data_IF_112341030929
#
_entry.id   IF_112341030929
#
_cell.length_a   1.000
_cell.length_b   1.000
_cell.length_c   1.000
_cell.angle_alpha   90.00
_cell.angle_beta   90.00
_cell.angle_gamma   90.00
#
_symmetry.space_group_name_H-M   'P 1'
#
loop_
_entity.id
_entity.type
_entity.pdbx_description
1 polymer ?
#
# COMPACT_ATOMS: atom_id res chain seq x y z
N UNK A 1 -1.86 22.83 -76.69
CA UNK A 1 -1.89 21.32 -76.26
C UNK A 1 -0.60 21.35 -75.36
N UNK A 2 -0.63 21.48 -74.15
CA UNK A 2 0.37 21.66 -73.18
C UNK A 2 1.28 20.68 -72.96
N UNK A 3 2.82 21.03 -72.92
CA UNK A 3 3.93 20.52 -72.61
C UNK A 3 3.86 20.32 -71.42
N UNK A 4 3.57 18.80 -70.61
CA UNK A 4 4.83 18.23 -69.39
C UNK A 4 5.65 18.01 -69.51
N UNK A 5 6.53 18.54 -68.82
CA UNK A 5 8.29 18.02 -68.36
C UNK A 5 8.68 17.49 -67.46
N UNK A 6 8.91 16.42 -67.02
CA UNK A 6 9.17 16.02 -65.82
C UNK A 6 10.34 16.02 -65.56
N UNK A 7 10.59 16.55 -64.23
CA UNK A 7 11.19 17.14 -63.36
C UNK A 7 12.01 16.21 -62.37
N UNK A 8 12.47 14.97 -63.00
CA UNK A 8 13.08 13.90 -61.87
C UNK A 8 14.24 13.53 -61.62
N UNK A 9 15.12 14.40 -62.48
CA UNK A 9 16.47 15.03 -62.36
C UNK A 9 17.12 15.64 -61.06
N UNK A 10 16.47 16.46 -60.34
CA UNK A 10 16.83 17.88 -59.35
C UNK A 10 17.15 16.92 -57.79
N UNK A 11 15.90 16.25 -57.71
CA UNK A 11 16.27 15.71 -56.09
C UNK A 11 17.57 14.91 -56.06
N UNK A 12 17.75 13.61 -56.70
CA UNK A 12 19.07 13.17 -56.58
C UNK A 12 20.26 13.59 -55.71
N UNK A 13 20.27 14.90 -56.57
CA UNK A 13 21.97 15.79 -56.42
C UNK A 13 22.13 16.46 -54.79
N UNK A 14 20.67 17.18 -54.29
CA UNK A 14 20.46 17.00 -53.05
C UNK A 14 20.61 16.68 -52.11
N UNK A 15 20.34 15.39 -52.72
CA UNK A 15 20.33 14.20 -51.24
C UNK A 15 21.87 13.86 -50.60
N UNK A 16 22.83 13.69 -51.54
CA UNK A 16 24.35 13.40 -51.53
C UNK A 16 25.02 14.37 -51.01
N UNK A 17 24.39 15.80 -50.88
CA UNK A 17 25.28 17.23 -50.51
C UNK A 17 24.87 17.04 -48.67
N UNK A 18 24.05 16.77 -48.57
CA UNK A 18 23.54 16.47 -47.17
C UNK A 18 24.30 15.62 -45.89
N UNK A 19 24.63 14.24 -46.92
CA UNK A 19 24.57 13.15 -46.09
C UNK A 19 26.03 13.52 -45.88
N UNK A 20 27.29 13.87 -47.21
CA UNK A 20 28.92 14.37 -46.45
C UNK A 20 28.59 15.40 -45.69
N UNK A 21 27.81 16.26 -45.37
CA UNK A 21 28.20 17.48 -44.45
C UNK A 21 27.82 16.81 -43.03
N UNK A 22 26.45 16.10 -42.78
CA UNK A 22 26.62 15.12 -41.41
C UNK A 22 27.56 14.22 -41.02
N UNK A 23 28.39 13.82 -42.18
CA UNK A 23 29.40 12.99 -42.01
C UNK A 23 30.92 13.48 -41.35
N UNK A 24 30.89 14.76 -41.75
CA UNK A 24 32.29 15.88 -41.41
C UNK A 24 31.93 16.43 -40.31
N UNK A 25 30.36 16.86 -40.12
CA UNK A 25 29.75 17.43 -38.13
C UNK A 25 30.48 16.51 -37.38
N UNK A 26 29.97 14.70 -37.19
CA UNK A 26 30.31 14.03 -36.57
C UNK A 26 31.46 13.54 -36.63
N UNK A 27 32.82 13.50 -37.53
CA UNK A 27 34.31 13.30 -37.67
C UNK A 27 34.66 14.69 -36.52
N UNK A 28 34.27 16.01 -36.68
CA UNK A 28 35.07 16.91 -35.84
C UNK A 28 34.10 16.76 -34.57
N UNK A 29 32.75 16.39 -34.36
CA UNK A 29 32.39 16.28 -32.74
C UNK A 29 33.55 15.17 -32.13
N UNK A 30 33.75 13.67 -32.49
CA UNK A 30 34.96 13.06 -32.15
C UNK A 30 36.42 13.71 -31.84
N UNK A 31 37.04 14.01 -32.93
CA UNK A 31 37.73 14.80 -32.48
C UNK A 31 38.69 16.08 -31.48
N UNK A 32 37.18 16.36 -30.98
CA UNK A 32 37.20 17.40 -30.00
C UNK A 32 36.85 16.72 -28.56
N UNK A 33 36.51 15.03 -28.57
CA UNK A 33 36.21 14.83 -27.18
C UNK A 33 38.10 14.42 -26.40
N UNK A 34 38.15 15.44 -25.36
CA UNK A 34 38.51 15.40 -24.40
C UNK A 34 38.70 14.07 -23.69
N UNK A 35 40.20 13.30 -23.46
CA UNK A 35 39.31 11.68 -22.77
C UNK A 35 38.81 11.99 -21.83
N UNK A 36 37.91 11.21 -20.94
CA UNK A 36 37.58 10.99 -19.67
C UNK A 36 38.54 11.05 -18.24
N UNK A 37 38.14 12.18 -17.57
CA UNK A 37 39.21 11.79 -16.71
C UNK A 37 39.48 10.29 -16.02
N UNK A 38 40.67 9.90 -15.72
CA UNK A 38 41.01 8.71 -15.18
C UNK A 38 40.43 8.39 -13.61
N UNK A 39 40.23 6.94 -13.66
CA UNK A 39 39.54 7.04 -12.44
C UNK A 39 39.85 7.22 -11.59
N UNK A 40 39.10 8.18 -10.22
CA UNK A 40 39.65 8.28 -9.01
C UNK A 40 39.69 7.05 -8.03
N UNK A 41 40.58 6.59 -7.85
CA UNK A 41 40.78 5.69 -6.68
C UNK A 41 39.73 5.76 -5.88
N UNK A 42 38.92 4.48 -4.92
CA UNK A 42 37.78 4.10 -4.36
C UNK A 42 37.61 4.86 -3.37
N UNK A 43 37.45 5.84 -3.41
CA UNK A 43 36.92 6.80 -2.16
C UNK A 43 36.06 5.90 -1.13
N UNK A 44 36.98 5.76 -0.31
CA UNK A 44 36.72 4.20 1.18
C UNK A 44 35.36 4.59 1.15
N UNK A 45 34.73 4.13 1.07
CA UNK A 45 32.80 4.22 0.81
C UNK A 45 32.37 4.06 1.97
N UNK A 46 32.34 5.31 2.49
CA UNK A 46 31.59 5.61 4.17
C UNK A 46 30.28 4.51 4.29
N UNK A 47 30.61 4.18 5.35
CA UNK A 47 29.90 2.31 6.07
C UNK A 47 28.52 3.09 5.69
N UNK A 48 27.95 2.43 4.77
CA UNK A 48 25.98 2.84 4.84
C UNK A 48 25.27 2.68 6.28
N UNK A 49 25.13 3.94 6.85
CA UNK A 49 24.18 4.16 7.21
C UNK A 49 23.83 3.23 7.81
N UNK A 50 24.26 2.51 9.41
CA UNK A 50 23.70 1.30 9.79
C UNK A 50 22.11 1.81 9.43
N UNK A 51 21.26 0.70 8.94
CA UNK A 51 20.04 0.92 9.06
C UNK A 51 20.08 0.79 10.54
N UNK A 52 19.17 2.24 11.05
CA UNK A 52 18.93 2.98 12.31
C UNK A 52 18.29 1.98 13.12
N UNK A 53 18.45 1.21 13.86
CA UNK A 53 18.11 0.20 14.86
C UNK A 53 16.47 0.47 15.14
N UNK A 54 15.60 0.53 14.41
CA UNK A 54 14.47 1.11 14.68
C UNK A 54 13.91 0.83 16.13
N UNK A 55 14.42 1.35 17.66
CA UNK A 55 13.81 1.21 18.36
C UNK A 55 12.71 0.55 18.51
N UNK A 56 12.84 -0.49 18.85
CA UNK A 56 11.25 -1.93 19.08
C UNK A 56 10.16 -0.67 19.76
N UNK A 57 9.43 -0.62 18.12
CA UNK A 57 7.79 -0.11 18.53
C UNK A 57 7.59 -0.81 19.82
N UNK A 58 6.68 -0.41 20.84
CA UNK A 58 5.94 -1.09 21.86
C UNK A 58 4.72 -1.85 21.51
N UNK A 59 4.66 -2.85 21.47
CA UNK A 59 3.46 -3.96 21.39
C UNK A 59 2.08 -3.26 22.07
N UNK A 60 1.86 -1.60 21.69
CA UNK A 60 1.11 -1.08 23.01
C UNK A 60 -0.49 -0.87 23.02
N UNK A 61 -0.81 -1.48 21.31
CA UNK A 61 -2.54 -1.00 21.31
C UNK A 61 -3.11 -2.01 21.60
N UNK A 62 -4.04 -1.49 23.21
CA UNK A 62 -4.82 -2.76 23.68
C UNK A 62 -5.85 -3.28 22.62
N UNK A 63 -6.03 -4.47 22.51
CA UNK A 63 -6.60 -5.63 21.76
C UNK A 63 -8.30 -4.65 22.72
N UNK A 64 -8.90 -4.47 21.71
CA UNK A 64 -10.54 -4.95 22.09
C UNK A 64 -10.49 -6.25 22.18
N UNK A 65 -11.03 -6.79 23.70
CA UNK A 65 -11.63 -8.19 23.54
C UNK A 65 -12.77 -8.76 22.90
N UNK A 66 -14.01 -8.11 23.24
CA UNK A 66 -15.14 -8.97 22.97
C UNK A 66 -15.73 -7.15 21.91
N UNK A 67 -16.62 -7.75 21.04
CA UNK A 67 -16.60 -7.21 19.97
C UNK A 67 -18.41 -7.38 19.60
N UNK A 68 -19.30 -5.88 19.04
CA UNK A 68 -20.57 -6.04 18.70
C UNK A 68 -20.64 -7.14 17.71
N UNK A 69 -21.63 -8.03 17.75
CA UNK A 69 -22.17 -8.44 16.20
C UNK A 69 -22.17 -7.93 14.91
N UNK A 70 -22.47 -6.32 15.35
CA UNK A 70 -22.63 -5.64 14.14
C UNK A 70 -21.74 -5.23 13.49
N UNK A 71 -20.30 -5.32 14.15
CA UNK A 71 -19.04 -4.69 13.91
C UNK A 71 -18.02 -6.18 13.22
N UNK A 72 -18.71 -6.76 12.99
CA UNK A 72 -17.96 -8.08 12.52
C UNK A 72 -17.44 -8.08 11.10
N UNK A 73 -17.91 -7.38 10.62
CA UNK A 73 -17.53 -7.71 8.78
C UNK A 73 -15.90 -6.90 8.32
N UNK A 74 -15.75 -5.94 9.17
CA UNK A 74 -14.45 -5.08 9.40
C UNK A 74 -13.73 -5.20 10.22
N UNK A 75 -14.15 -5.21 11.46
CA UNK A 75 -13.10 -5.73 12.83
C UNK A 75 -13.29 -6.95 12.97
N UNK A 76 -13.63 -8.13 12.38
CA UNK A 76 -13.52 -9.68 12.47
C UNK A 76 -12.21 -9.55 12.49
N UNK A 77 -10.93 -9.06 11.85
CA UNK A 77 -9.78 -8.80 11.72
C UNK A 77 -8.80 -8.37 12.78
N UNK A 78 -9.74 -7.94 14.06
CA UNK A 78 -9.09 -6.97 15.06
C UNK A 78 -6.89 -7.15 15.03
N UNK A 79 -7.16 -8.72 15.31
CA UNK A 79 -5.84 -9.28 15.35
C UNK A 79 -4.85 -8.84 14.64
N UNK A 80 -5.16 -7.86 13.54
CA UNK A 80 -3.98 -6.95 12.90
C UNK A 80 -3.57 -5.65 13.47
N UNK A 81 -4.14 -5.32 14.29
CA UNK A 81 -3.88 -4.28 15.45
C UNK A 81 -2.39 -4.51 15.78
N UNK A 82 -2.12 -5.87 16.35
CA UNK A 82 -1.06 -6.33 17.13
C UNK A 82 0.12 -6.91 16.44
N UNK A 83 0.85 -6.50 16.71
CA UNK A 83 2.33 -6.88 15.99
C UNK A 83 2.48 -8.90 16.27
N UNK A 84 3.05 -9.21 15.14
CA UNK A 84 3.65 -10.51 15.77
C UNK A 84 4.55 -10.99 16.41
N UNK A 85 4.65 -11.90 16.94
CA UNK A 85 5.90 -11.94 17.35
C UNK A 85 6.77 -12.41 16.84
N UNK A 86 7.88 -12.14 17.30
CA UNK A 86 9.06 -12.96 16.73
C UNK A 86 9.27 -14.64 15.88
N UNK A 87 8.69 -15.16 17.38
CA UNK A 87 8.66 -16.57 16.46
C UNK A 87 7.28 -16.69 15.77
N UNK A 88 6.30 -16.01 15.29
CA UNK A 88 5.75 -16.06 14.37
C UNK A 88 5.93 -15.46 12.86
N UNK A 89 6.60 -14.71 13.28
CA UNK A 89 7.25 -13.93 12.01
C UNK A 89 8.32 -14.81 11.24
N UNK A 90 9.24 -15.88 12.05
CA UNK A 90 10.00 -16.56 11.95
C UNK A 90 9.29 -18.25 11.13
N UNK A 91 8.54 -18.41 12.10
CA UNK A 91 7.64 -19.67 11.49
C UNK A 91 6.43 -19.42 10.27
N UNK A 92 6.16 -18.46 10.44
CA UNK A 92 5.10 -18.10 9.18
C UNK A 92 5.44 -17.65 8.16
N UNK A 93 6.84 -17.29 8.05
CA UNK A 93 7.38 -16.57 6.76
C UNK A 93 6.76 -17.60 5.26
N UNK A 94 6.21 -16.17 4.62
CA UNK A 94 5.81 -16.91 3.45
C UNK A 94 6.99 -16.91 2.70
N UNK A 95 7.76 -18.16 2.12
CA UNK A 95 8.73 -18.32 0.64
C UNK A 95 7.85 -19.54 -0.41
N UNK A 96 6.79 -19.93 -0.38
CA UNK A 96 6.13 -20.70 -0.98
C UNK A 96 4.84 -20.39 -1.87
N UNK A 97 5.01 -20.19 -3.40
CA UNK A 97 3.58 -20.35 -3.94
C UNK A 97 3.12 -21.44 -4.22
N UNK A 98 1.53 -20.85 -3.25
CA UNK A 98 0.72 -22.20 -2.94
C UNK A 98 -0.37 -21.49 -3.60
N UNK A 99 -0.95 -21.07 -5.25
CA UNK A 99 -1.85 -20.66 -5.98
C UNK A 99 -2.02 -21.60 -6.53
N UNK A 100 -1.19 -22.94 -7.03
CA UNK A 100 -1.60 -24.16 -7.19
C UNK A 100 -2.38 -24.75 -6.73
N UNK A 101 -2.24 -24.52 -5.09
CA UNK A 101 -2.96 -25.93 -4.24
C UNK A 101 -4.69 -25.06 -4.14
N UNK A 102 -4.65 -23.82 -3.88
CA UNK A 102 -5.90 -23.30 -3.56
C UNK A 102 -6.25 -22.06 -4.84
N UNK A 103 -6.68 -22.80 -6.59
CA UNK A 103 -7.00 -22.04 -7.57
C UNK A 103 -8.39 -21.56 -7.12
N UNK A 104 -8.22 -20.20 -8.20
CA UNK A 104 -9.20 -19.36 -8.37
C UNK A 104 -10.76 -20.71 -8.60
N UNK A 105 -12.10 -20.75 -8.50
CA UNK A 105 -13.01 -21.27 -9.15
C UNK A 105 -13.74 -20.11 -10.05
N UNK A 106 -14.11 -21.32 -11.44
CA UNK A 106 -14.77 -20.34 -12.38
C UNK A 106 -15.79 -21.29 -12.54
N UNK A 107 -17.23 -20.20 -13.29
CA UNK A 107 -18.21 -21.07 -13.41
C UNK A 107 -18.04 -22.11 -15.16
N UNK A 108 -18.68 -22.99 -14.44
CA UNK A 108 -18.73 -24.01 -16.02
C UNK A 108 -19.15 -23.93 -16.95
N UNK A 109 -18.40 -23.98 -18.27
CA UNK A 109 -18.45 -23.70 -19.37
C UNK A 109 -18.41 -22.70 -19.78
N UNK A 110 -17.83 -21.18 -19.49
CA UNK A 110 -17.21 -19.77 -19.72
C UNK A 110 -15.91 -19.92 -19.65
N UNK A 111 -15.48 -18.86 -20.97
CA UNK A 111 -13.80 -18.83 -21.33
C UNK A 111 -13.45 -17.57 -20.40
N UNK A 112 -12.65 -18.77 -19.85
CA UNK A 112 -11.95 -18.25 -18.19
C UNK A 112 -11.30 -17.22 -18.67
N UNK A 113 -10.93 -16.05 -20.07
CA UNK A 113 -10.70 -15.07 -20.18
C UNK A 113 -11.16 -13.61 -19.99
N UNK A 114 -12.49 -14.15 -20.03
CA UNK A 114 -13.40 -13.17 -19.65
C UNK A 114 -14.53 -13.21 -18.13
N UNK A 115 -14.51 -14.69 -17.66
CA UNK A 115 -15.17 -15.39 -16.81
C UNK A 115 -14.96 -14.38 -15.26
N UNK A 116 -15.90 -13.93 -14.49
CA UNK A 116 -15.32 -13.77 -13.32
C UNK A 116 -15.39 -14.75 -12.37
N UNK A 117 -14.40 -14.92 -11.18
CA UNK A 117 -14.15 -16.37 -10.79
C UNK A 117 -15.19 -16.06 -9.44
N UNK A 118 -16.24 -17.33 -9.16
CA UNK A 118 -16.62 -17.67 -8.01
C UNK A 118 -16.47 -17.70 -6.75
N UNK A 119 -15.38 -18.12 -6.64
CA UNK A 119 -14.32 -17.78 -5.47
C UNK A 119 -12.60 -17.48 -5.92
N UNK A 120 -12.35 -16.55 -5.03
CA UNK A 120 -10.96 -16.31 -5.83
C UNK A 120 -9.75 -16.83 -4.86
N UNK A 121 -8.88 -17.51 -5.87
CA UNK A 121 -7.98 -18.31 -4.93
C UNK A 121 -6.80 -17.69 -4.62
N UNK A 122 -5.41 -18.02 -4.09
CA UNK A 122 -4.10 -18.10 -3.17
C UNK A 122 -3.50 -17.48 -4.76
N UNK A 123 -2.58 -16.45 -4.40
CA UNK A 123 -2.11 -15.75 -5.41
C UNK A 123 -0.07 -15.52 -4.99
N UNK A 124 0.39 -15.80 -5.78
CA UNK A 124 2.20 -15.94 -5.45
C UNK A 124 2.29 -14.63 -4.16
N UNK A 125 3.39 -14.78 -3.53
CA UNK A 125 3.36 -14.19 -2.20
C UNK A 125 4.18 -12.49 -2.78
N UNK A 126 4.22 -12.53 -4.06
CA UNK A 126 5.34 -11.27 -4.07
C UNK A 126 4.45 -10.54 -4.83
N UNK A 127 3.38 -10.97 -5.21
CA UNK A 127 1.91 -10.27 -5.63
C UNK A 127 1.36 -9.52 -4.83
N UNK A 128 1.42 -10.78 -3.65
CA UNK A 128 0.85 -10.11 -2.41
C UNK A 128 1.41 -9.14 -2.07
N UNK A 129 2.53 -8.95 -1.54
CA UNK A 129 3.17 -7.96 -1.05
C UNK A 129 3.35 -6.74 -1.77
N UNK A 130 2.97 -7.06 -3.24
CA UNK A 130 2.81 -5.41 -4.27
C UNK A 130 1.78 -4.59 -4.59
N UNK A 131 0.88 -6.06 -3.89
CA UNK A 131 -1.03 -5.45 -3.33
C UNK A 131 -1.08 -4.91 -1.91
N UNK A 132 0.02 -5.56 -0.93
CA UNK A 132 -0.20 -4.32 0.24
C UNK A 132 0.52 -3.18 0.04
N UNK A 133 1.68 -3.22 -0.12
CA UNK A 133 2.75 -2.24 -0.92
C UNK A 133 1.46 -1.24 -1.87
N UNK A 134 0.75 -1.43 -2.74
CA UNK A 134 -0.06 -0.50 -3.26
C UNK A 134 -1.59 -0.05 -2.19
N UNK A 135 -1.58 -0.54 -1.12
CA UNK A 135 -2.59 -0.16 -0.66
C UNK A 135 -2.67 0.72 0.59
N UNK A 136 -1.00 0.62 0.77
CA UNK A 136 -0.31 1.70 1.82
C UNK A 136 -0.28 2.89 1.40
N UNK A 137 0.30 2.74 -0.17
CA UNK A 137 0.14 4.38 -0.86
C UNK A 137 -1.20 4.90 -0.87
N UNK A 138 -2.27 4.24 -0.85
CA UNK A 138 -3.45 4.64 -1.24
C UNK A 138 -4.29 5.26 -0.22
N UNK A 139 -4.21 4.50 0.95
CA UNK A 139 -4.49 5.23 2.24
C UNK A 139 -3.46 5.71 2.72
N UNK A 140 -2.48 6.00 2.48
CA UNK A 140 -1.48 6.96 3.48
C UNK A 140 -1.24 7.88 2.52
N UNK A 141 -0.62 9.02 3.29
CA UNK A 141 0.16 10.51 2.52
C UNK A 141 1.43 9.79 2.42
N UNK A 142 1.72 10.44 1.00
CA UNK A 142 3.38 10.03 1.09
C UNK A 142 4.75 10.81 1.64
N UNK A 143 4.29 11.65 2.03
CA UNK A 143 4.99 11.65 3.31
C UNK A 143 5.21 10.99 4.56
N UNK A 144 4.39 10.24 5.03
CA UNK A 144 4.46 9.21 6.16
C UNK A 144 4.88 7.19 5.67
N UNK A 145 4.83 7.41 4.22
CA UNK A 145 5.42 6.04 3.31
C UNK A 145 6.81 6.02 3.06
N UNK A 146 7.42 5.34 3.94
CA UNK A 146 8.81 5.31 3.93
C UNK A 146 9.29 5.03 2.20
N UNK A 147 10.54 5.24 1.91
CA UNK A 147 11.18 5.15 0.35
C UNK A 147 11.31 3.86 0.04
N UNK A 148 12.00 2.81 1.57
CA UNK A 148 12.02 1.50 1.20
C UNK A 148 10.52 0.63 1.80
N UNK A 149 9.78 0.94 1.84
CA UNK A 149 8.49 0.15 2.05
C UNK A 149 8.68 -1.17 1.52
N UNK A 150 8.92 -1.48 0.44
CA UNK A 150 8.81 -2.76 -0.07
C UNK A 150 9.91 -3.91 0.45
N UNK A 151 11.17 -3.34 1.51
CA UNK A 151 11.60 -3.97 2.26
C UNK A 151 11.32 -4.46 3.53
N UNK A 152 10.20 -3.54 3.93
CA UNK A 152 9.49 -3.58 5.31
C UNK A 152 8.33 -4.61 5.74
N UNK A 153 7.99 -5.22 3.89
CA UNK A 153 6.90 -6.15 4.55
C UNK A 153 7.22 -7.00 4.64
N UNK A 154 6.25 -8.22 5.58
CA UNK A 154 6.82 -8.97 5.78
C UNK A 154 5.52 -10.04 5.80
N UNK A 155 5.38 -10.77 4.60
CA UNK A 155 4.42 -12.01 4.32
C UNK A 155 4.27 -12.93 5.04
N UNK A 156 2.89 -13.15 5.98
CA UNK A 156 3.44 -14.05 7.14
C UNK A 156 1.83 -15.15 6.02
N UNK A 157 1.65 -16.76 5.95
CA UNK A 157 1.31 -17.18 5.67
C UNK A 157 0.60 -18.19 6.77
N UNK A 158 -0.98 -18.87 6.82
CA UNK A 158 -1.57 -19.31 7.45
C UNK A 158 -1.92 -20.90 6.87
N UNK A 159 -2.57 -21.94 7.47
CA UNK A 159 -2.87 -23.11 6.72
C UNK A 159 -3.82 -22.50 5.65
N UNK A 160 -5.06 -21.68 6.71
CA UNK A 160 -6.10 -21.05 5.40
C UNK A 160 -5.05 -19.94 5.32
N UNK A 161 -5.32 -19.82 3.83
CA UNK A 161 -4.81 -18.58 2.75
C UNK A 161 -5.70 -17.41 2.77
N UNK A 162 -7.13 -17.58 3.58
CA UNK A 162 -7.55 -16.32 4.00
C UNK A 162 -7.48 -15.25 5.39
N UNK A 163 -7.02 -16.62 6.22
CA UNK A 163 -6.35 -15.80 7.12
C UNK A 163 -4.63 -15.24 6.95
N UNK A 164 -3.79 -15.32 5.78
CA UNK A 164 -2.69 -15.00 5.26
C UNK A 164 -2.51 -13.56 5.80
N UNK A 165 -1.57 -12.85 6.03
CA UNK A 165 -1.60 -11.19 6.33
C UNK A 165 -0.16 -10.84 5.53
N UNK A 166 0.10 -9.41 5.61
CA UNK A 166 1.23 -8.83 5.35
C UNK A 166 1.17 -7.88 6.39
N UNK A 167 2.81 -7.87 7.10
CA UNK A 167 2.66 -6.50 8.07
C UNK A 167 3.67 -5.83 7.51
N UNK A 168 3.82 -4.68 8.14
CA UNK A 168 4.76 -3.75 8.29
C UNK A 168 5.09 -2.78 9.57
N UNK A 169 6.05 -1.73 10.04
CA UNK A 169 6.10 -1.57 11.14
C UNK A 169 7.43 -0.47 10.99
N UNK A 170 7.29 0.68 11.17
CA UNK A 170 8.56 1.78 10.59
C UNK A 170 8.04 3.21 11.57
N UNK A 171 9.07 3.83 12.04
CA UNK A 171 9.05 5.51 12.27
C UNK A 171 10.04 6.07 11.39
N UNK A 172 8.74 7.31 11.32
CA UNK A 172 8.99 8.42 10.23
C UNK A 172 8.41 10.11 11.14
N UNK A 173 9.77 10.74 11.23
CA UNK A 173 9.21 12.07 11.81
C UNK A 173 8.80 11.97 13.18
N UNK A 174 9.32 11.08 14.10
CA UNK A 174 8.78 11.32 15.54
C UNK A 174 7.45 10.75 15.47
N UNK A 175 6.53 9.87 14.71
CA UNK A 175 5.50 9.03 14.33
C UNK A 175 5.93 7.28 14.18
N UNK A 176 5.68 7.03 14.92
CA UNK A 176 5.26 4.78 14.86
C UNK A 176 4.12 4.83 14.32
N UNK A 177 4.00 4.10 12.81
CA UNK A 177 3.05 2.88 12.03
C UNK A 177 3.46 1.65 11.74
N UNK A 178 2.00 0.82 12.51
CA UNK A 178 2.37 -0.21 11.57
C UNK A 178 0.66 -0.70 11.31
N UNK A 179 0.70 -1.48 10.27
CA UNK A 179 0.22 -2.01 9.44
C UNK A 179 0.09 -3.48 9.20
N UNK A 180 -1.39 -3.80 9.52
CA UNK A 180 -1.58 -5.43 9.66
C UNK A 180 -2.48 -5.35 8.09
N UNK A 181 -2.54 -6.09 7.32
CA UNK A 181 -3.53 -6.04 6.56
C UNK A 181 -3.61 -7.42 5.95
N UNK A 182 -4.96 -7.92 5.37
CA UNK A 182 -5.58 -9.28 4.83
C UNK A 182 -6.05 -8.95 3.39
N UNK A 183 -6.31 -9.89 2.54
CA UNK A 183 -7.02 -9.34 1.02
C UNK A 183 -7.74 -8.67 1.07
N UNK A 184 -8.91 -8.51 2.22
CA UNK A 184 -9.90 -7.86 1.97
C UNK A 184 -10.22 -6.51 3.45
N UNK A 185 -9.37 -6.62 4.32
CA UNK A 185 -8.77 -5.86 5.33
C UNK A 185 -7.66 -5.23 5.72
N UNK A 186 -7.49 -4.13 6.18
CA UNK A 186 -6.33 -3.21 6.67
C UNK A 186 -6.57 -2.67 7.81
N UNK A 187 -5.84 -2.78 8.83
CA UNK A 187 -5.39 -2.21 10.17
C UNK A 187 -4.30 -0.91 9.85
N UNK A 188 -4.12 0.01 9.84
CA UNK A 188 -3.32 0.98 10.53
C UNK A 188 -3.37 1.42 11.86
N UNK A 189 -2.44 1.22 12.41
CA UNK A 189 -2.01 1.88 13.85
C UNK A 189 -1.39 3.00 14.25
N UNK A 190 -1.72 3.86 14.40
CA UNK A 190 -0.54 5.63 14.48
C UNK A 190 -0.50 5.65 15.63
N UNK A 191 0.89 5.74 16.24
CA UNK A 191 1.42 6.17 17.50
C UNK A 191 2.00 7.72 17.02
N UNK A 192 1.41 8.77 17.32
CA UNK A 192 1.58 10.04 16.83
C UNK A 192 2.97 10.29 17.83
N UNK A 193 3.64 11.48 17.40
CA UNK A 193 4.68 11.81 18.44
C UNK A 193 4.27 12.67 19.56
N UNK A 194 3.29 13.03 19.45
CA UNK A 194 2.42 13.50 20.76
C UNK A 194 1.15 12.96 20.74
N UNK A 195 1.08 12.10 21.86
CA UNK A 195 -0.17 11.56 22.29
C UNK A 195 -1.24 12.70 22.70
N UNK A 196 -2.37 11.76 23.05
CA UNK A 196 -3.64 12.78 23.37
C UNK A 196 -3.26 13.88 24.15
N UNK A 197 -3.49 15.30 23.67
CA UNK A 197 -3.35 16.26 25.14
C UNK A 197 -3.92 16.03 26.21
N UNK A 198 -3.89 17.01 27.50
CA UNK A 198 -4.97 17.27 28.62
C UNK A 198 -5.93 18.11 28.18
N UNK A 199 -7.04 17.10 28.76
CA UNK A 199 -8.68 17.94 28.13
C UNK A 199 -8.84 17.52 26.59
N UNK A 200 -8.16 17.47 25.82
CA UNK A 200 -8.57 16.47 24.51
C UNK A 200 -9.55 15.35 24.98
N UNK A 201 -10.60 15.39 23.91
CA UNK A 201 -11.64 14.27 23.71
C UNK A 201 -10.83 12.94 22.58
N UNK A 202 -10.90 11.72 23.10
CA UNK A 202 -11.14 10.99 22.19
C UNK A 202 -11.20 11.02 20.85
N UNK A 203 -12.46 11.04 20.65
CA UNK A 203 -12.82 11.79 19.16
C UNK A 203 -12.30 13.21 18.63
N UNK A 204 -11.84 13.80 19.12
CA UNK A 204 -10.81 15.27 18.78
C UNK A 204 -9.18 14.49 18.45
N UNK A 205 -8.93 13.84 19.17
CA UNK A 205 -7.93 12.78 18.84
C UNK A 205 -7.86 12.07 18.22
N UNK A 206 -8.44 11.51 18.00
CA UNK A 206 -8.46 10.41 17.03
C UNK A 206 -8.95 11.03 15.31
N UNK A 207 -9.77 12.36 15.26
CA UNK A 207 -10.04 12.97 14.18
C UNK A 207 -8.82 13.91 13.87
N UNK A 208 -7.99 14.26 14.73
CA UNK A 208 -6.70 14.67 14.58
C UNK A 208 -5.65 13.57 13.92
N UNK A 209 -5.36 12.96 14.13
CA UNK A 209 -4.77 11.48 13.45
C UNK A 209 -5.00 11.31 12.02
N UNK A 210 -6.76 11.15 11.97
CA UNK A 210 -7.80 11.19 10.71
C UNK A 210 -7.14 11.95 9.71
N UNK A 211 -6.93 13.30 10.47
CA UNK A 211 -6.54 14.46 8.98
C UNK A 211 -4.89 13.85 8.63
N UNK A 212 -4.02 13.70 9.78
CA UNK A 212 -2.70 14.23 9.68
C UNK A 212 -2.17 12.70 8.41
N UNK A 213 -2.57 11.67 8.83
CA UNK A 213 -1.95 10.44 7.79
C UNK A 213 -2.79 9.91 7.26
N UNK A 214 -3.94 10.13 6.90
CA UNK A 214 -4.65 9.42 5.66
C UNK A 214 -4.69 10.11 4.24
N UNK A 215 -4.55 9.54 2.88
CA UNK A 215 -4.98 10.49 2.04
C UNK A 215 -6.33 11.21 1.64
N UNK A 216 -7.41 10.98 2.56
CA UNK A 216 -8.77 11.44 2.42
C UNK A 216 -9.03 12.17 3.72
N UNK A 217 -8.29 12.56 4.15
CA UNK A 217 -8.19 13.82 5.48
C UNK A 217 -9.49 14.22 5.69
N UNK A 218 -9.93 14.95 4.96
CA UNK A 218 -10.69 15.93 4.95
C UNK A 218 -12.18 15.09 4.71
N UNK A 219 -12.33 14.50 4.27
CA UNK A 219 -13.49 13.38 3.90
C UNK A 219 -12.91 12.47 5.33
N UNK A 220 -12.47 11.42 5.97
CA UNK A 220 -12.50 11.02 6.98
C UNK A 220 -12.45 11.79 8.35
N UNK A 221 -12.03 12.81 8.42
CA UNK A 221 -12.16 13.92 9.63
C UNK A 221 -13.77 14.99 9.87
N UNK A 222 -14.38 14.85 8.74
CA UNK A 222 -15.66 15.77 8.66
C UNK A 222 -16.91 14.23 8.50
N UNK A 223 -16.34 12.88 8.77
CA UNK A 223 -17.15 11.99 8.74
C UNK A 223 -17.89 11.94 9.88
N UNK A 224 -19.37 11.86 9.92
CA UNK A 224 -20.18 11.68 11.24
C UNK A 224 -19.84 10.35 11.97
N UNK A 225 -18.93 10.29 12.94
CA UNK A 225 -18.64 9.42 13.99
C UNK A 225 -19.97 8.75 14.89
N UNK A 226 -20.05 8.04 15.38
CA UNK A 226 -21.06 6.64 16.26
C UNK A 226 -20.07 6.41 16.73
N UNK A 227 -20.09 6.67 18.18
CA UNK A 227 -19.50 6.24 19.77
C UNK A 227 -19.71 5.00 19.40
N UNK A 228 -19.34 3.65 19.71
CA UNK A 228 -19.40 2.34 19.75
C UNK A 228 -19.25 2.10 21.84
N UNK A 229 -20.14 1.63 22.17
CA UNK A 229 -20.24 1.26 23.73
C UNK A 229 -19.23 0.15 23.59
N UNK A 230 -17.74 -0.08 24.35
CA UNK A 230 -16.89 -0.91 25.06
C UNK A 230 -16.79 -1.36 26.09
N UNK A 231 -16.58 -2.93 26.70
CA UNK A 231 -16.55 -3.12 28.02
C UNK A 231 -15.32 -2.67 28.33
N UNK A 232 -14.34 -1.88 27.67
CA UNK A 232 -13.08 -1.84 28.24
C UNK A 232 -12.97 -0.44 28.63
N UNK A 233 -12.67 0.19 29.87
CA UNK A 233 -13.41 1.07 30.21
C UNK A 233 -12.00 2.43 29.48
N UNK A 234 -10.90 1.99 29.39
CA UNK A 234 -9.66 2.70 28.96
C UNK A 234 -9.24 2.57 27.18
N UNK A 235 -10.88 2.31 26.58
CA UNK A 235 -10.55 2.30 25.22
C UNK A 235 -12.10 2.96 24.83
N UNK A 236 -11.54 3.91 23.38
CA UNK A 236 -12.82 4.54 23.06
C UNK A 236 -12.92 4.06 21.44
N UNK A 237 -14.36 4.09 21.28
CA UNK A 237 -14.20 3.09 19.38
C UNK A 237 -15.31 4.27 18.75
N UNK A 238 -14.92 4.24 17.65
CA UNK A 238 -16.17 5.22 16.85
C UNK A 238 -16.26 4.24 15.11
N UNK A 239 -17.05 4.46 14.95
CA UNK A 239 -17.61 4.07 13.40
C UNK A 239 -18.16 4.89 12.24
N UNK A 240 -17.19 5.40 11.22
CA UNK A 240 -18.15 6.04 10.33
C UNK A 240 -18.56 5.33 8.63
N UNK A 241 -19.70 6.73 8.57
CA UNK A 241 -20.00 5.63 7.18
C UNK A 241 -19.74 7.18 6.20
N UNK A 242 -19.91 6.96 4.92
CA UNK A 242 -19.92 7.84 3.90
C UNK A 242 -21.74 7.94 3.92
N UNK A 243 -22.09 9.41 2.93
CA UNK A 243 -23.16 9.90 3.12
C UNK A 243 -24.15 9.24 1.74
N UNK A 244 -23.39 8.79 0.82
CA UNK A 244 -24.00 8.89 -0.59
C UNK A 244 -23.46 7.18 -1.08
N UNK A 245 -24.00 6.82 -2.05
CA UNK A 245 -23.56 5.64 -2.33
C UNK A 245 -22.69 5.04 -3.37
N UNK A 246 -22.12 6.53 -3.96
CA UNK A 246 -20.26 6.74 -4.51
C UNK A 246 -19.51 6.62 -2.71
N UNK A 247 -19.97 7.59 -2.05
CA UNK A 247 -18.82 7.14 -1.06
C UNK A 247 -18.60 5.80 -0.23
N UNK A 248 -20.02 5.51 -0.34
CA UNK A 248 -19.77 3.97 0.26
C UNK A 248 -18.93 2.91 -0.67
N UNK A 249 -18.71 2.90 -2.20
CA UNK A 249 -17.86 2.16 -3.18
C UNK A 249 -16.33 2.76 -2.48
N UNK A 250 -15.98 3.03 -2.27
CA UNK A 250 -14.89 3.79 -1.52
C UNK A 250 -14.29 3.30 -0.54
N UNK A 251 -13.17 2.99 -0.38
CA UNK A 251 -12.52 2.29 0.82
C UNK A 251 -12.17 3.44 2.24
N UNK A 252 -12.61 4.65 1.62
CA UNK A 252 -12.69 5.30 3.10
C UNK A 252 -14.45 5.46 3.51
N UNK A 253 -15.26 4.81 3.04
CA UNK A 253 -16.89 4.70 2.97
C UNK A 253 -17.12 3.72 4.22
N UNK A 254 -16.53 3.13 4.79
CA UNK A 254 -16.90 2.83 5.59
C UNK A 254 -15.44 2.39 6.83
N UNK A 255 -15.26 2.90 7.68
CA UNK A 255 -14.46 3.50 8.77
C UNK A 255 -14.77 3.19 10.22
N UNK A 256 -13.74 1.77 10.76
CA UNK A 256 -13.87 2.04 12.24
C UNK A 256 -12.35 2.28 12.87
N UNK A 257 -12.80 2.99 14.27
CA UNK A 257 -11.14 3.41 14.58
C UNK A 257 -11.55 3.11 15.67
N UNK A 258 -10.63 2.80 17.18
CA UNK A 258 -10.27 2.85 18.55
C UNK A 258 -9.41 3.43 18.59
N UNK A 259 -9.07 4.07 20.14
CA UNK A 259 -8.26 4.48 21.00
C UNK A 259 -7.87 4.52 22.24
N UNK A 260 -6.75 4.42 22.62
CA UNK A 260 -6.42 4.26 24.09
C UNK A 260 -5.57 5.95 24.25
N UNK A 261 -5.78 6.64 23.65
CA UNK A 261 -5.36 7.85 23.66
C UNK A 261 -3.44 8.04 23.50
N UNK A 262 -3.01 7.26 23.54
CA UNK A 262 -1.90 6.83 23.11
C UNK A 262 -1.47 6.91 21.44
N UNK A 263 -2.74 5.72 20.87
CA UNK A 263 -2.54 5.23 19.04
C UNK A 263 -4.07 5.24 19.21
N UNK A 264 -4.27 5.52 17.78
CA UNK A 264 -5.14 5.19 17.15
C UNK A 264 -5.26 4.01 16.03
N UNK A 265 -5.57 2.88 16.24
CA UNK A 265 -6.20 2.00 15.19
C UNK A 265 -7.64 1.99 14.35
N UNK A 266 -7.21 2.54 12.78
CA UNK A 266 -8.19 2.46 12.37
C UNK A 266 -8.08 0.98 11.20
N UNK A 267 -9.24 0.84 11.20
CA UNK A 267 -9.93 -0.64 10.61
C UNK A 267 -9.88 0.17 9.11
N UNK A 268 -10.16 -0.32 7.83
CA UNK A 268 -10.57 -0.10 6.70
C UNK A 268 -10.94 -1.43 5.55
N UNK A 269 -12.52 -1.85 5.20
CA UNK A 269 -12.45 -2.77 4.16
C UNK A 269 -11.64 -2.03 2.75
N UNK A 270 -10.82 -3.37 2.12
CA UNK A 270 -10.69 -2.87 1.07
C UNK A 270 -11.71 -3.14 -0.08
N UNK A 271 -12.84 -2.36 0.06
CA UNK A 271 -13.43 -2.16 -0.76
C UNK A 271 -13.51 -0.95 -1.66
N UNK A 272 -13.19 -1.37 -3.18
CA UNK A 272 -12.47 -0.55 -4.50
C UNK A 272 -13.52 -0.95 -5.45
N UNK A 273 -13.37 -0.56 -6.86
CA UNK A 273 -14.12 -0.81 -7.45
C UNK A 273 -13.95 -2.36 -7.84
N UNK A 274 -13.52 -3.17 -7.07
CA UNK A 274 -13.43 -4.50 -7.19
C UNK A 274 -13.91 -5.54 -6.31
N UNK A 275 -15.04 -4.92 -5.54
CA UNK A 275 -16.39 -5.12 -5.06
C UNK A 275 -17.51 -6.24 -5.98
N UNK A 276 -16.72 -5.62 -7.01
CA UNK A 276 -17.37 -6.84 -8.38
C UNK A 276 -16.71 -8.40 -8.66
N UNK A 277 -15.52 -8.36 -7.69
CA UNK A 277 -14.98 -9.59 -7.69
C UNK A 277 -15.33 -10.51 -6.70
N UNK A 278 -15.93 -10.00 -5.55
CA UNK A 278 -16.23 -10.49 -4.27
C UNK A 278 -15.36 -10.43 -2.89
N UNK A 279 -14.63 -9.64 -3.39
CA UNK A 279 -13.47 -9.71 -2.26
C UNK A 279 -14.58 -8.95 -0.74
N UNK A 280 -13.98 -10.00 0.24
CA UNK A 280 -14.54 -9.56 1.61
C UNK A 280 -13.16 -10.04 2.79
N UNK A 281 -13.71 -10.27 3.85
CA UNK A 281 -12.45 -10.47 4.96
C UNK A 281 -11.93 -11.88 5.41
N UNK A 282 -12.91 -12.90 4.03
CA UNK A 282 -12.62 -14.14 4.47
C UNK A 282 -11.86 -14.37 3.32
N UNK A 283 -11.72 -13.28 2.14
CA UNK A 283 -10.73 -13.87 0.29
C UNK A 283 -9.87 -14.55 0.50
N UNK A 284 -9.24 -15.85 0.02
CA UNK A 284 -7.76 -16.51 0.43
C UNK A 284 -7.10 -15.44 -0.49
N UNK A 285 -5.63 -14.96 0.09
CA UNK A 285 -4.74 -14.30 -0.08
C UNK A 285 -3.29 -14.71 -0.77
N UNK A 286 -2.43 -15.88 -0.13
CA UNK A 286 -1.39 -16.24 -0.71
C UNK A 286 -0.98 -17.61 0.54
#
# INVERSE_FOLDING_TARGET
MDVFRDDSGAMAARSVVWLAALALAMAQAWASASPPPAPTAPGAAEPKEKAEIVEPIPDDVQLIAALDPQLKETFARRELAVWPSADEIRRKKALEDRSGKFPAKFPPGEDYSNAKPLRVGAIPPEAALKGAEHWIRTVLKAEWVPSDLAARLHALAEEDPANSAVWCRYKIKGHAIQIGQTRGVMCVVIRPSEPKGEGETALDFGRRCLKQFPTKDEKLAQMPMEAVSLKEPELSMFKGHGRTPDDLAEWWGHVVWYTDGKAVALFLGKRSVDSSLGIGPDTPWF
#
